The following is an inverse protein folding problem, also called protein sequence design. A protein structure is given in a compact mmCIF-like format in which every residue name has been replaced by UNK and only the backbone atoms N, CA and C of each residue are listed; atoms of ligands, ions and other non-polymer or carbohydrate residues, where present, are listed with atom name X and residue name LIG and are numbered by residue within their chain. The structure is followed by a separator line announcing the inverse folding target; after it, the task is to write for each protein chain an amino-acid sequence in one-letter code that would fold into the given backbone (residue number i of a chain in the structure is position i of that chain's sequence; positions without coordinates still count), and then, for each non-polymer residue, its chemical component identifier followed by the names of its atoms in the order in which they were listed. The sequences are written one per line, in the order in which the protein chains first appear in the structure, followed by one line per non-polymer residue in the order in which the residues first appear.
data_IF_062508967631
#
_entry.id   IF_062508967631
#
_cell.length_a   1.000
_cell.length_b   1.000
_cell.length_c   1.000
_cell.angle_alpha   90.00
_cell.angle_beta   90.00
_cell.angle_gamma   90.00
#
_symmetry.space_group_name_H-M   'P 1'
#
loop_
_entity.id
_entity.type
_entity.pdbx_description
1 polymer ?
#
# COMPACT_ATOMS: atom_id res chain seq x y z
N UNK A 1 -6.90 21.75 -12.35
CA UNK A 1 -5.91 22.87 -12.15
C UNK A 1 -5.57 22.69 -11.19
N UNK A 2 -6.13 23.65 -10.52
CA UNK A 2 -5.57 24.34 -8.65
C UNK A 2 -4.88 23.20 -7.93
N UNK A 3 -5.44 22.35 -8.02
CA UNK A 3 -5.05 21.13 -6.99
C UNK A 3 -3.53 20.48 -7.63
N UNK A 4 -3.15 20.71 -9.12
CA UNK A 4 -1.89 20.31 -9.39
C UNK A 4 -1.34 21.37 -9.30
N UNK A 5 -1.47 22.86 -9.67
CA UNK A 5 -0.74 23.76 -9.34
C UNK A 5 0.20 23.75 -7.95
N UNK A 6 -0.92 24.06 -7.06
CA UNK A 6 -0.13 23.32 -5.56
C UNK A 6 0.68 22.34 -5.25
N UNK A 7 0.61 21.38 -6.28
CA UNK A 7 1.11 20.32 -5.74
C UNK A 7 2.76 20.41 -6.72
N UNK A 8 2.85 21.03 -8.05
CA UNK A 8 3.96 21.88 -8.37
C UNK A 8 4.48 22.82 -7.59
N UNK A 9 3.91 23.68 -6.79
CA UNK A 9 4.32 24.27 -6.07
C UNK A 9 5.13 24.30 -4.90
N UNK A 10 4.62 23.11 -4.57
CA UNK A 10 5.09 22.38 -3.09
C UNK A 10 6.41 21.58 -3.70
N UNK A 11 6.02 20.87 -4.72
CA UNK A 11 7.64 19.85 -5.50
C UNK A 11 8.55 20.89 -5.55
N UNK A 12 8.31 22.60 -6.05
CA UNK A 12 9.13 23.05 -6.57
C UNK A 12 10.32 23.70 -4.87
N UNK A 13 9.25 24.04 -4.10
CA UNK A 13 9.69 24.38 -2.74
C UNK A 13 10.44 23.32 -1.85
N UNK A 14 10.45 22.25 -2.77
CA UNK A 14 10.94 21.16 -1.75
C UNK A 14 12.31 20.71 -2.14
N UNK A 15 12.64 21.31 -3.45
CA UNK A 15 14.15 21.71 -3.63
C UNK A 15 14.46 19.73 -4.40
N UNK A 16 13.77 19.07 -4.70
CA UNK A 16 13.80 18.23 -5.49
C UNK A 16 13.84 16.92 -4.37
N UNK A 17 13.04 17.17 -3.18
CA UNK A 17 12.24 16.13 -2.26
C UNK A 17 11.52 15.17 -2.55
N UNK A 18 10.29 16.22 -3.14
CA UNK A 18 9.48 15.75 -3.66
C UNK A 18 9.12 15.97 -5.65
N UNK A 19 8.99 14.82 -5.57
CA UNK A 19 8.36 14.47 -7.05
C UNK A 19 6.54 14.15 -7.51
N UNK A 20 6.33 15.32 -8.37
CA UNK A 20 4.70 15.64 -8.68
C UNK A 20 4.22 14.63 -9.87
N UNK A 21 3.40 13.96 -9.24
CA UNK A 21 2.48 13.58 -10.47
C UNK A 21 1.29 14.35 -10.51
N UNK A 22 0.46 14.52 -11.76
CA UNK A 22 -0.40 15.25 -12.08
C UNK A 22 -1.06 14.04 -11.82
N UNK A 23 -3.21 14.88 -11.34
CA UNK A 23 -3.75 14.14 -11.58
C UNK A 23 -4.87 15.04 -12.29
N UNK A 24 -5.75 14.02 -12.92
CA UNK A 24 -6.48 14.27 -14.34
C UNK A 24 -7.49 14.31 -13.60
N UNK A 25 -9.03 15.26 -14.42
CA UNK A 25 -10.76 15.09 -14.51
C UNK A 25 -10.80 14.63 -15.65
N UNK A 26 -11.07 13.77 -16.20
CA UNK A 26 -11.35 12.69 -17.11
C UNK A 26 -12.67 13.70 -18.00
N UNK A 27 -13.01 14.24 -17.25
CA UNK A 27 -14.39 15.47 -18.03
C UNK A 27 -13.86 16.54 -18.16
N UNK A 28 -12.55 17.16 -18.05
CA UNK A 28 -11.96 18.51 -18.24
C UNK A 28 -10.90 18.66 -19.02
N UNK A 29 -10.74 17.87 -20.31
CA UNK A 29 -9.32 18.34 -20.55
C UNK A 29 -8.29 17.66 -20.43
N UNK A 30 -8.12 16.12 -20.31
CA UNK A 30 -7.32 15.58 -19.22
C UNK A 30 -6.09 15.76 -20.09
N UNK A 31 -5.67 15.38 -21.36
CA UNK A 31 -4.83 15.07 -22.37
C UNK A 31 -4.13 16.93 -22.27
N UNK A 32 -4.76 18.09 -22.23
CA UNK A 32 -4.54 19.38 -22.10
C UNK A 32 -3.84 19.24 -20.52
N UNK A 33 -4.45 19.10 -19.79
CA UNK A 33 -4.07 18.75 -18.15
C UNK A 33 -2.35 18.51 -18.32
N UNK A 34 -2.22 17.05 -18.66
CA UNK A 34 -1.71 15.93 -18.64
C UNK A 34 -0.36 16.81 -19.17
N UNK A 35 -0.43 17.54 -20.46
CA UNK A 35 0.88 18.03 -20.95
C UNK A 35 1.14 19.58 -20.43
N UNK A 36 0.38 19.94 -20.03
CA UNK A 36 0.43 21.87 -19.06
C UNK A 36 1.36 20.98 -17.94
N UNK A 37 1.43 20.34 -17.12
CA UNK A 37 1.93 19.65 -15.81
C UNK A 37 2.97 19.21 -16.08
N UNK A 38 3.19 18.29 -17.06
CA UNK A 38 4.44 17.72 -17.46
C UNK A 38 5.06 18.80 -17.79
N UNK A 39 4.83 19.79 -18.53
CA UNK A 39 5.73 20.89 -19.45
C UNK A 39 6.72 21.88 -17.76
N UNK A 40 5.40 21.74 -16.57
CA UNK A 40 5.86 22.60 -15.89
C UNK A 40 6.52 21.78 -14.93
N UNK A 41 7.01 20.89 -14.71
CA UNK A 41 7.83 19.48 -14.34
C UNK A 41 7.16 18.08 -13.24
N UNK A 42 6.01 18.12 -13.71
CA UNK A 42 4.89 16.49 -13.19
C UNK A 42 5.75 15.61 -14.05
N UNK A 43 6.53 14.66 -12.83
CA UNK A 43 6.94 13.79 -13.40
C UNK A 43 6.23 12.36 -13.29
N UNK A 44 5.04 12.38 -13.70
CA UNK A 44 4.27 10.75 -13.70
C UNK A 44 2.71 11.45 -13.69
N UNK A 45 1.80 10.56 -13.91
CA UNK A 45 0.46 10.94 -13.74
C UNK A 45 -0.10 9.61 -12.84
N UNK A 46 -1.31 10.30 -12.01
CA UNK A 46 -1.87 9.39 -10.66
C UNK A 46 -3.56 9.14 -11.34
N UNK A 47 -3.61 8.34 -11.40
CA UNK A 47 -5.62 8.10 -11.71
C UNK A 47 -5.98 6.72 -10.66
N UNK A 48 -7.20 7.02 -10.19
CA UNK A 48 -7.68 6.64 -9.14
C UNK A 48 -9.45 6.44 -9.60
N UNK A 49 -9.51 5.57 -10.41
CA UNK A 49 -10.45 5.23 -11.40
C UNK A 49 -12.45 5.69 -10.62
N UNK A 50 -11.88 4.95 -8.93
CA UNK A 50 -13.17 5.24 -8.33
C UNK A 50 -13.43 6.50 -7.57
N UNK A 51 -12.44 7.33 -7.49
CA UNK A 51 -12.71 8.63 -7.40
C UNK A 51 -12.89 9.48 -8.46
N UNK A 52 -12.38 9.52 -9.64
CA UNK A 52 -12.61 9.87 -10.64
C UNK A 52 -13.82 9.78 -11.69
N UNK A 53 -14.67 8.51 -11.18
CA UNK A 53 -15.64 7.77 -11.76
C UNK A 53 -15.31 7.56 -13.08
N UNK A 54 -14.47 6.73 -13.49
CA UNK A 54 -14.16 6.08 -14.26
C UNK A 54 -13.82 4.44 -14.14
N UNK A 55 -14.38 3.44 -15.38
CA UNK A 55 -13.95 2.12 -15.77
C UNK A 55 -12.31 2.06 -16.39
N UNK A 56 -11.80 1.56 -16.27
CA UNK A 56 -10.50 0.87 -17.03
C UNK A 56 -10.20 0.78 -18.32
N UNK A 57 -11.87 0.03 -18.97
CA UNK A 57 -11.91 -0.01 -20.81
C UNK A 57 -12.36 1.44 -21.46
N UNK A 58 -12.41 2.47 -20.05
CA UNK A 58 -12.62 3.96 -21.03
C UNK A 58 -11.66 4.09 -21.99
N UNK A 59 -12.40 4.70 -23.14
CA UNK A 59 -11.54 5.34 -24.18
C UNK A 59 -10.75 6.18 -23.77
N UNK A 60 -11.06 7.27 -22.88
CA UNK A 60 -9.86 8.18 -22.53
C UNK A 60 -8.73 7.53 -21.95
N UNK A 61 -8.27 6.68 -21.51
CA UNK A 61 -7.05 6.12 -21.11
C UNK A 61 -6.12 5.76 -21.86
N UNK A 62 -6.94 5.59 -23.07
CA UNK A 62 -5.69 5.20 -24.32
C UNK A 62 -5.08 6.64 -24.47
N UNK A 63 -5.44 7.52 -24.70
CA UNK A 63 -4.29 8.75 -24.95
C UNK A 63 -3.48 9.63 -24.06
N UNK A 64 -4.06 8.86 -22.51
CA UNK A 64 -3.29 8.90 -21.87
C UNK A 64 -2.18 8.28 -21.04
N UNK A 65 -2.11 6.76 -21.26
CA UNK A 65 -1.18 5.96 -21.77
C UNK A 65 -0.35 6.32 -22.79
N UNK A 66 -0.29 6.48 -24.18
CA UNK A 66 -0.20 7.14 -24.77
C UNK A 66 0.96 8.96 -24.55
N UNK A 67 -0.07 9.24 -24.10
CA UNK A 67 1.18 10.86 -24.08
C UNK A 67 2.25 9.93 -22.63
N UNK A 68 1.59 9.43 -21.55
CA UNK A 68 2.71 8.57 -20.63
C UNK A 68 4.04 8.30 -20.86
N UNK A 69 4.00 7.28 -22.09
CA UNK A 69 4.49 6.31 -23.18
C UNK A 69 5.94 7.48 -23.90
N UNK A 70 5.34 8.38 -24.40
CA UNK A 70 5.96 9.24 -25.39
C UNK A 70 6.98 10.17 -24.37
N UNK A 71 6.07 10.79 -23.08
CA UNK A 71 6.70 11.36 -22.03
C UNK A 71 7.90 10.63 -21.49
N UNK A 72 7.71 9.19 -21.05
CA UNK A 72 8.51 8.55 -20.61
C UNK A 72 8.37 8.70 -18.87
N UNK A 73 6.58 8.86 -18.72
CA UNK A 73 6.82 9.09 -17.45
C UNK A 73 6.03 7.86 -16.69
N UNK A 74 6.40 7.31 -15.55
CA UNK A 74 4.83 7.03 -14.64
C UNK A 74 3.35 7.07 -14.70
N UNK A 75 2.84 6.27 -14.95
CA UNK A 75 1.08 6.20 -14.19
C UNK A 75 1.50 5.44 -12.95
N UNK A 76 0.70 5.66 -12.20
CA UNK A 76 0.14 5.32 -11.01
C UNK A 76 -0.97 5.20 -10.58
N UNK A 77 -1.60 4.03 -10.45
CA UNK A 77 -2.63 3.76 -10.87
C UNK A 77 -3.06 3.34 -9.42
N UNK A 78 -4.65 3.37 -8.65
CA UNK A 78 -5.02 3.21 -7.33
C UNK A 78 -5.52 2.01 -8.08
N UNK A 79 -4.87 0.76 -7.02
CA UNK A 79 -5.15 -0.78 -7.40
C UNK A 79 -5.79 -1.34 -6.14
N UNK A 80 -6.56 -0.53 -5.49
CA UNK A 80 -6.91 -0.75 -3.73
C UNK A 80 -7.93 -1.23 -3.67
N UNK A 81 -8.65 -1.33 -2.53
CA UNK A 81 -9.87 -1.62 -1.70
C UNK A 81 -11.52 -1.16 -2.83
N UNK A 82 -11.80 -1.31 -3.17
CA UNK A 82 -13.48 -0.64 -3.57
C UNK A 82 -13.36 -0.37 -5.22
N UNK A 83 -12.46 -1.16 -5.67
CA UNK A 83 -12.09 -1.54 -7.33
C UNK A 83 -13.43 -2.65 -7.89
N UNK A 84 -14.37 -2.39 -8.82
CA UNK A 84 -14.02 -4.40 -9.51
C UNK A 84 -13.25 -4.94 -10.09
N UNK A 85 -12.85 -6.28 -10.67
CA UNK A 85 -11.58 -6.49 -11.26
C UNK A 85 -11.28 -5.81 -12.32
N UNK A 86 -10.34 -5.48 -12.60
CA UNK A 86 -9.33 -5.04 -13.63
C UNK A 86 -8.48 -5.39 -14.54
N UNK A 87 -7.91 -6.37 -14.09
CA UNK A 87 -6.72 -7.08 -14.24
C UNK A 87 -6.58 -6.81 -15.70
N UNK A 88 -7.77 -7.55 -16.77
CA UNK A 88 -7.88 -7.32 -18.34
C UNK A 88 -7.67 -6.35 -19.15
N UNK A 89 -8.40 -5.38 -18.53
CA UNK A 89 -8.69 -3.87 -18.79
C UNK A 89 -6.72 -3.04 -19.01
N UNK A 90 -6.44 -2.91 -17.88
CA UNK A 90 -5.13 -2.70 -17.25
C UNK A 90 -3.78 -3.24 -18.33
N UNK A 91 -3.82 -4.56 -18.34
CA UNK A 91 -3.02 -5.38 -18.66
C UNK A 91 -3.13 -5.18 -20.81
N UNK A 92 -4.72 -4.99 -21.23
CA UNK A 92 -4.60 -4.35 -22.73
C UNK A 92 -4.05 -2.80 -23.05
N UNK A 93 -4.11 -1.90 -21.88
CA UNK A 93 -3.70 -0.73 -22.05
C UNK A 93 -1.95 -0.77 -21.70
N UNK A 94 -1.15 -1.80 -20.84
CA UNK A 94 0.36 -1.71 -20.74
C UNK A 94 0.83 -2.73 -22.00
N UNK A 95 0.64 -3.59 -22.45
CA UNK A 95 0.09 -4.12 -23.71
C UNK A 95 0.63 -3.16 -25.12
N UNK A 96 -0.46 -2.38 -25.06
CA UNK A 96 -0.56 -1.77 -26.09
C UNK A 96 0.78 -0.61 -25.95
N UNK A 97 0.49 -0.03 -24.76
CA UNK A 97 1.66 1.31 -24.99
C UNK A 97 2.54 0.68 -23.74
N UNK A 98 4.11 1.39 -23.77
CA UNK A 98 5.35 1.21 -23.91
C UNK A 98 5.49 2.02 -21.95
N UNK A 99 4.14 2.39 -21.83
CA UNK A 99 4.38 3.36 -20.89
C UNK A 99 4.37 2.60 -19.37
N UNK A 100 5.26 3.14 -18.67
CA UNK A 100 5.69 2.67 -16.75
C UNK A 100 4.49 2.63 -16.05
N UNK A 101 3.91 1.62 -15.88
CA UNK A 101 2.67 1.51 -14.84
C UNK A 101 3.22 0.97 -13.35
N UNK A 102 2.43 1.81 -12.13
CA UNK A 102 2.76 1.38 -10.39
C UNK A 102 1.55 1.36 -9.77
N UNK A 103 0.80 -0.05 -9.46
CA UNK A 103 -0.45 -0.43 -9.59
C UNK A 103 -0.22 -0.74 -7.87
N UNK A 104 -1.13 0.16 -7.33
CA UNK A 104 -1.10 0.79 -5.90
C UNK A 104 -1.87 -0.32 -5.09
N UNK A 105 -1.48 -0.14 -3.84
CA UNK A 105 -2.25 -0.89 -2.94
C UNK A 105 -1.70 -2.47 -3.04
N UNK A 106 -0.74 -2.70 -3.59
CA UNK A 106 -0.19 -4.49 -3.67
C UNK A 106 -1.57 -4.80 -4.81
N UNK A 107 -2.04 -3.95 -5.71
CA UNK A 107 -3.12 -4.52 -6.41
C UNK A 107 -4.68 -5.09 -5.73
N UNK A 108 -4.65 -5.11 -4.77
CA UNK A 108 -5.39 -6.32 -3.50
C UNK A 108 -6.84 -6.12 -4.10
N UNK A 109 -7.89 -5.10 -5.28
CA UNK A 109 -8.34 -5.03 -6.01
C UNK A 109 -8.56 -6.08 -6.70
N UNK A 110 -7.82 -6.92 -7.35
CA UNK A 110 -7.51 -7.94 -8.20
C UNK A 110 -6.21 -8.50 -8.60
N UNK A 111 -6.03 -9.01 -7.36
CA UNK A 111 -4.12 -9.21 -7.17
C UNK A 111 -3.63 -10.72 -7.81
N UNK A 112 -5.04 -11.82 -7.59
CA UNK A 112 -3.89 -12.71 -8.38
C UNK A 112 -4.24 -12.71 -9.95
N UNK A 113 -5.04 -11.95 -10.57
CA UNK A 113 -5.30 -11.99 -11.96
C UNK A 113 -4.62 -10.46 -12.83
N UNK A 114 -4.20 -9.61 -11.93
CA UNK A 114 -3.17 -8.75 -11.98
C UNK A 114 -1.86 -9.03 -12.32
N UNK A 115 -1.43 -10.33 -11.00
CA UNK A 115 0.03 -10.97 -11.20
C UNK A 115 0.11 -11.78 -12.11
N UNK A 116 -1.11 -12.02 -12.95
CA UNK A 116 -0.85 -13.14 -13.88
C UNK A 116 -0.97 -12.40 -14.92
N UNK A 117 -1.77 -11.36 -15.25
CA UNK A 117 -1.20 -10.48 -16.29
C UNK A 117 -0.26 -9.88 -16.45
N UNK A 118 0.43 -8.93 -15.28
CA UNK A 118 1.42 -7.98 -15.46
C UNK A 118 2.55 -8.61 -14.98
N UNK A 119 2.84 -10.01 -13.79
CA UNK A 119 3.56 -10.20 -13.45
C UNK A 119 4.78 -10.55 -14.42
N UNK A 120 5.91 -10.42 -14.03
CA UNK A 120 7.15 -10.72 -14.75
C UNK A 120 7.49 -9.71 -15.90
N UNK A 121 6.39 -8.39 -16.13
CA UNK A 121 6.92 -7.92 -17.45
C UNK A 121 7.94 -6.41 -16.39
N UNK A 122 8.91 -6.34 -17.61
CA UNK A 122 9.85 -5.04 -16.64
C UNK A 122 8.95 -4.01 -17.08
N UNK A 123 8.90 -2.53 -16.83
CA UNK A 123 8.05 -1.27 -15.93
C UNK A 123 7.06 -1.59 -15.63
N UNK A 124 6.23 -2.76 -15.43
CA UNK A 124 5.16 -3.20 -13.85
C UNK A 124 5.42 -2.93 -12.50
N UNK A 125 5.06 -1.70 -12.12
CA UNK A 125 5.46 -2.11 -10.62
C UNK A 125 4.14 -1.93 -9.81
N UNK A 126 4.33 -2.88 -8.08
CA UNK A 126 3.53 -2.82 -6.99
C UNK A 126 3.89 -2.09 -5.84
N UNK A 127 3.10 -0.70 -5.65
CA UNK A 127 3.12 -0.68 -4.41
C UNK A 127 3.00 -1.15 -2.88
N UNK A 128 4.07 -1.18 -2.37
CA UNK A 128 3.94 -1.55 -0.70
C UNK A 128 2.37 -1.11 0.21
N UNK A 129 1.93 -0.29 0.14
CA UNK A 129 0.63 1.18 0.53
C UNK A 129 -0.53 0.09 0.96
N UNK A 130 -0.74 -1.01 1.48
CA UNK A 130 -1.20 -1.65 2.35
C UNK A 130 -1.30 -1.88 3.77
N UNK A 131 -2.52 -2.60 4.44
CA UNK A 131 -2.75 -2.48 5.72
C UNK A 131 -2.73 -4.13 6.30
N UNK A 132 -2.43 -4.93 5.65
CA UNK A 132 -2.55 -6.41 5.48
C UNK A 132 -1.06 -6.76 5.42
N UNK A 133 -0.64 -7.32 6.41
CA UNK A 133 0.83 -8.09 6.04
C UNK A 133 0.48 -9.53 5.18
N UNK A 134 -0.39 -9.87 5.31
CA UNK A 134 -0.71 -11.37 4.60
C UNK A 134 -0.95 -10.88 2.71
N UNK A 135 -1.66 -9.74 2.60
CA UNK A 135 -1.62 -9.21 1.08
C UNK A 135 -0.67 -8.97 0.67
N UNK A 136 1.30 -8.36 1.27
CA UNK A 136 1.68 -8.52 0.81
C UNK A 136 2.88 -9.46 1.05
N UNK A 137 2.56 -10.61 1.44
CA UNK A 137 3.05 -11.95 1.15
C UNK A 137 2.70 -12.68 0.01
N UNK A 138 1.44 -12.57 0.11
CA UNK A 138 0.89 -12.79 -1.22
C UNK A 138 1.19 -12.45 -2.58
N UNK A 139 1.83 -10.79 -2.47
CA UNK A 139 1.62 -10.17 -3.75
C UNK A 139 3.10 -10.82 -4.07
N UNK A 140 4.50 -10.98 -2.66
CA UNK A 140 5.35 -11.33 -2.97
C UNK A 140 6.05 -13.13 -3.44
N UNK A 141 4.67 -14.01 -3.62
CA UNK A 141 4.70 -14.81 -4.24
C UNK A 141 4.40 -14.95 -5.52
N UNK A 142 3.66 -13.83 -6.33
CA UNK A 142 3.48 -13.40 -7.42
C UNK A 142 4.27 -12.58 -8.32
N UNK A 143 4.78 -11.71 -7.77
CA UNK A 143 6.25 -10.91 -8.58
C UNK A 143 7.05 -10.76 -7.80
N UNK A 144 8.50 -10.94 -8.85
CA UNK A 144 9.48 -10.33 -8.47
C UNK A 144 9.82 -9.50 -7.36
N UNK A 145 10.75 -9.76 -6.84
CA UNK A 145 11.10 -7.78 -5.92
C UNK A 145 11.90 -6.56 -6.94
N UNK A 146 12.06 -6.88 -8.10
CA UNK A 146 11.90 -6.05 -8.88
C UNK A 146 10.85 -5.05 -9.40
N UNK A 147 9.95 -5.69 -9.18
CA UNK A 147 8.49 -5.06 -10.04
C UNK A 147 7.43 -4.48 -8.40
N UNK A 148 8.59 -4.33 -7.16
CA UNK A 148 8.10 -3.87 -6.07
C UNK A 148 8.41 -2.35 -5.56
N UNK A 149 7.58 -1.46 -4.99
CA UNK A 149 7.64 -0.04 -4.51
C UNK A 149 7.62 0.23 -3.21
N UNK A 150 8.25 0.66 -2.70
CA UNK A 150 8.25 0.70 -0.97
C UNK A 150 6.94 2.16 -1.37
N UNK A 151 5.53 1.80 -0.75
CA UNK A 151 4.68 3.01 -0.17
C UNK A 151 3.88 3.18 1.15
N UNK A 152 3.78 4.52 1.75
CA UNK A 152 2.93 4.36 2.74
C UNK A 152 2.05 4.89 2.35
N UNK A 153 1.19 4.92 1.39
CA UNK A 153 -0.22 5.96 1.16
C UNK A 153 -0.06 7.05 2.85
N UNK A 154 0.02 7.62 2.72
CA UNK A 154 0.47 8.77 3.63
C UNK A 154 -0.54 9.84 3.33
N UNK A 155 -1.71 10.24 4.57
CA UNK A 155 -1.66 10.02 5.79
C UNK A 155 -2.41 9.26 6.07
N UNK A 156 -2.81 8.04 5.22
CA UNK A 156 -3.50 6.63 5.96
C UNK A 156 -2.53 6.14 6.33
N UNK A 157 -1.60 5.57 5.54
CA UNK A 157 -0.52 4.80 6.45
C UNK A 157 0.25 5.63 7.06
N UNK A 158 1.42 5.49 7.80
CA UNK A 158 2.23 6.21 8.55
C UNK A 158 3.70 5.21 9.27
N UNK A 159 4.38 6.13 9.23
CA UNK A 159 5.91 5.93 10.17
C UNK A 159 5.44 5.40 11.93
N UNK A 160 6.13 4.13 12.09
CA UNK A 160 7.25 3.05 11.90
C UNK A 160 5.64 2.26 11.08
N UNK A 161 4.60 1.87 11.54
CA UNK A 161 3.81 0.74 10.65
C UNK A 161 3.38 0.06 8.83
N UNK A 162 4.07 1.52 8.44
CA UNK A 162 4.05 1.25 6.67
C UNK A 162 5.59 0.32 6.78
N UNK A 163 6.24 0.97 6.98
CA UNK A 163 7.68 0.70 6.93
C UNK A 163 8.19 -0.75 7.60
N UNK A 164 7.69 -0.98 9.05
CA UNK A 164 7.78 -2.33 9.50
C UNK A 164 6.98 -3.04 8.77
N UNK A 165 6.01 -3.22 8.23
CA UNK A 165 5.16 -4.26 7.22
C UNK A 165 5.86 -4.44 6.09
N UNK A 166 6.44 -3.63 5.41
CA UNK A 166 7.20 -3.94 4.03
C UNK A 166 8.45 -4.62 4.59
N UNK A 167 9.38 -3.80 5.61
CA UNK A 167 10.35 -4.74 6.11
C UNK A 167 10.11 -6.10 6.58
N UNK A 168 9.79 -6.39 7.72
CA UNK A 168 9.04 -7.73 7.90
C UNK A 168 8.44 -8.69 6.85
N UNK A 169 7.69 -8.42 6.24
CA UNK A 169 6.99 -9.23 5.24
C UNK A 169 7.88 -9.48 4.27
N UNK A 170 9.16 -8.69 3.76
CA UNK A 170 9.77 -9.25 2.41
C UNK A 170 11.35 -9.82 3.00
N UNK A 171 11.61 -9.72 4.69
CA UNK A 171 12.23 -10.63 5.60
C UNK A 171 11.79 -11.83 5.23
N UNK A 172 10.51 -12.17 5.91
CA UNK A 172 9.60 -13.47 5.80
C UNK A 172 9.35 -14.26 4.49
N UNK A 173 9.37 -13.66 3.30
CA UNK A 173 9.29 -13.76 2.00
C UNK A 173 11.13 -14.79 1.51
N UNK A 174 11.75 -14.20 2.36
CA UNK A 174 13.23 -14.37 1.96
C UNK A 174 13.83 -13.55 1.27
N UNK A 175 13.28 -12.58 1.24
CA UNK A 175 14.38 -11.21 0.41
C UNK A 175 15.75 -10.70 1.09
N UNK A 176 16.69 -11.01 0.34
CA UNK A 176 18.06 -11.01 0.87
C UNK A 176 18.36 -9.21 1.08
N UNK A 177 19.11 -8.74 1.38
CA UNK A 177 19.02 -7.27 1.98
C UNK A 177 19.30 -6.55 0.63
N UNK A 178 19.26 -7.22 -0.06
CA UNK A 178 19.90 -6.23 -1.59
C UNK A 178 18.38 -6.08 -2.45
N UNK A 179 17.69 -6.88 -2.20
CA UNK A 179 16.29 -7.21 -2.23
C UNK A 179 15.76 -6.20 -1.45
N UNK A 180 15.47 -6.27 -0.29
CA UNK A 180 15.40 -5.43 0.59
C UNK A 180 15.21 -3.84 0.60
N UNK A 181 16.37 -3.35 -0.26
CA UNK A 181 16.62 -1.73 -0.78
C UNK A 181 16.13 -1.57 -1.82
N UNK A 182 16.10 -3.10 -2.57
CA UNK A 182 15.12 -2.69 -3.89
C UNK A 182 14.03 -2.41 -3.75
N UNK A 183 13.55 -3.20 -3.21
CA UNK A 183 11.99 -2.43 -2.41
C UNK A 183 11.73 -0.90 -1.71
N UNK A 184 12.50 -0.97 -1.19
CA UNK A 184 12.37 0.83 -0.25
C UNK A 184 13.21 1.64 -0.59
N UNK A 185 13.94 1.36 -1.33
CA UNK A 185 14.09 2.82 -2.54
C UNK A 185 15.04 2.29 -3.96
N UNK A 186 15.40 1.47 -4.26
CA UNK A 186 16.41 1.67 -5.44
C UNK A 186 15.56 1.53 -6.86
N UNK A 187 14.35 0.72 -6.25
CA UNK A 187 13.18 0.31 -7.91
C UNK A 187 12.85 1.45 -7.88
N UNK A 188 12.03 2.53 -7.00
CA UNK A 188 11.37 4.08 -7.23
C UNK A 188 12.52 4.68 -7.82
N UNK A 189 13.47 4.92 -7.51
CA UNK A 189 14.89 5.79 -7.73
C UNK A 189 14.93 5.63 -8.97
N UNK A 190 15.06 4.38 -9.60
CA UNK A 190 15.07 4.34 -11.00
C UNK A 190 14.03 4.83 -11.67
N UNK A 191 13.28 4.44 -11.38
CA UNK A 191 12.28 5.18 -11.96
C UNK A 191 11.98 6.48 -12.18
N UNK A 192 12.35 7.29 -10.59
CA UNK A 192 12.51 8.93 -10.74
C UNK A 192 13.85 9.33 -11.43
N UNK A 193 14.69 8.44 -11.52
CA UNK A 193 15.45 8.80 -12.69
C UNK A 193 15.42 8.57 -14.19
N UNK A 194 14.56 8.00 -14.42
CA UNK A 194 14.30 7.81 -16.11
C UNK A 194 15.12 6.45 -16.73
N UNK A 195 15.29 5.38 -15.98
CA UNK A 195 16.43 4.11 -15.76
C UNK A 195 15.89 3.68 -16.51
N UNK A 196 15.40 2.38 -17.31
CA UNK A 196 14.95 1.77 -17.87
C UNK A 196 14.98 0.12 -17.11
N UNK A 197 13.74 -0.18 -16.89
CA UNK A 197 13.51 -0.93 -16.05
C UNK A 197 13.93 -2.46 -16.03
N UNK A 198 14.57 -3.13 -14.75
CA UNK A 198 15.06 -4.00 -14.84
C UNK A 198 13.76 -5.31 -15.00
N UNK A 199 14.59 -6.32 -15.53
CA UNK A 199 13.60 -7.10 -16.17
C UNK A 199 13.55 -8.24 -14.19
N UNK A 200 12.02 -8.62 -14.33
CA UNK A 200 11.56 -9.58 -13.81
C UNK A 200 12.44 -10.51 -12.80
N UNK A 201 12.97 -10.59 -11.69
CA UNK A 201 13.65 -12.10 -11.58
C UNK A 201 12.29 -13.38 -11.09
N UNK A 202 12.19 -13.79 -10.55
CA UNK A 202 11.35 -15.38 -10.70
C UNK A 202 10.60 -14.61 -9.30
N UNK A 203 9.37 -15.05 -8.33
CA UNK A 203 9.11 -14.16 -7.67
C UNK A 203 9.35 -14.97 -6.25
N UNK A 204 9.34 -14.42 -5.08
CA UNK A 204 9.72 -14.84 -4.01
C UNK A 204 8.66 -15.40 -2.75
N UNK A 205 9.11 -16.03 -1.85
CA UNK A 205 7.93 -16.49 -0.76
C UNK A 205 7.68 -17.82 -1.49
N UNK A 206 6.22 -18.24 -0.21
CA UNK A 206 6.33 -20.07 -0.79
C UNK A 206 4.29 -19.53 -0.40
N UNK A 207 3.49 -20.66 -1.07
CA UNK A 207 2.42 -20.90 -1.24
C UNK A 207 1.26 -21.16 -0.24
N UNK A 208 2.47 -21.20 0.79
CA UNK A 208 1.89 -21.66 2.40
C UNK A 208 2.57 -20.79 3.34
N UNK A 209 1.59 -20.05 3.87
CA UNK A 209 1.43 -19.62 5.31
C UNK A 209 1.92 -20.25 6.80
N UNK A 210 2.84 -20.62 7.62
CA UNK A 210 2.38 -20.94 8.39
C UNK A 210 3.35 -20.01 9.32
N UNK A 211 2.06 -20.42 10.58
CA UNK A 211 2.55 -19.75 11.92
C UNK A 211 2.07 -20.33 13.37
N UNK A 212 2.24 -19.85 14.24
CA UNK A 212 2.19 -20.92 15.38
C UNK A 212 0.53 -20.34 15.80
N UNK A 213 -0.29 -21.19 15.98
CA UNK A 213 -1.62 -21.12 16.44
C UNK A 213 -2.08 -20.15 16.97
N UNK A 214 -1.29 -19.69 18.20
CA UNK A 214 -1.48 -18.65 18.77
C UNK A 214 -0.99 -17.21 18.65
N UNK A 215 -0.56 -17.00 17.31
CA UNK A 215 -0.75 -15.53 16.59
C UNK A 215 -1.17 -15.73 15.56
N UNK A 216 -1.74 -16.56 14.82
CA UNK A 216 -2.73 -16.79 14.16
C UNK A 216 -4.22 -16.82 14.76
N UNK A 217 -4.85 -16.86 16.01
CA UNK A 217 -5.64 -15.88 16.81
C UNK A 217 -5.48 -15.12 17.08
N UNK A 218 -4.45 -14.17 17.44
CA UNK A 218 -4.26 -12.92 17.93
C UNK A 218 -4.62 -11.94 15.93
N UNK A 219 -3.91 -12.38 15.10
CA UNK A 219 -4.27 -11.68 13.73
C UNK A 219 -5.96 -11.76 13.15
N UNK A 220 -6.52 -13.06 14.14
CA UNK A 220 -7.82 -12.87 13.48
C UNK A 220 -8.87 -12.26 14.40
N UNK A 221 -8.34 -12.05 15.42
CA UNK A 221 -8.93 -11.07 16.54
C UNK A 221 -8.94 -9.51 15.88
N UNK A 222 -7.48 -9.32 15.80
CA UNK A 222 -7.27 -7.62 15.13
C UNK A 222 -7.69 -7.39 14.23
N UNK A 223 -7.63 -8.64 12.83
CA UNK A 223 -8.41 -8.30 11.91
C UNK A 223 -10.16 -8.10 11.75
N UNK A 224 -10.74 -8.60 12.83
CA UNK A 224 -12.26 -8.36 13.20
C UNK A 224 -12.35 -6.63 14.26
N UNK A 225 -11.16 -6.48 14.99
CA UNK A 225 -11.25 -5.10 15.48
C UNK A 225 -11.20 -3.89 14.97
N UNK A 226 -10.35 -4.16 13.70
CA UNK A 226 -10.31 -3.12 12.66
C UNK A 226 -11.57 -2.38 12.04
N UNK A 227 -12.46 -3.28 11.42
CA UNK A 227 -13.79 -2.59 11.09
C UNK A 227 -14.12 -1.82 12.26
N UNK A 228 -14.35 -2.54 13.61
CA UNK A 228 -15.64 -1.88 14.32
C UNK A 228 -15.15 -0.47 14.86
N UNK A 229 -13.26 0.01 14.88
CA UNK A 229 -12.29 0.98 15.01
C UNK A 229 -12.47 1.88 13.74
N UNK A 230 -13.09 1.68 12.36
CA UNK A 230 -12.74 2.77 11.50
C UNK A 230 -14.70 3.39 11.24
N UNK A 231 -15.69 2.04 11.78
CA UNK A 231 -17.19 2.53 11.72
C UNK A 231 -17.11 2.94 13.11
N UNK A 232 -16.32 3.53 14.14
CA UNK A 232 -16.61 4.29 15.22
C UNK A 232 -17.16 3.55 16.25
N UNK A 233 -17.45 2.18 15.98
CA UNK A 233 -18.19 1.09 17.01
C UNK A 233 -16.77 1.11 18.17
N UNK A 234 -17.53 0.40 19.66
CA UNK A 234 -16.60 0.34 20.55
C UNK A 234 -16.74 -1.63 20.57
N UNK A 235 -15.23 -1.60 21.04
CA UNK A 235 -15.53 -3.22 21.20
C UNK A 235 -15.95 -3.87 22.36
N UNK A 236 -17.51 -3.69 21.92
CA UNK A 236 -18.37 -4.49 22.72
C UNK A 236 -18.68 -5.99 22.66
N UNK A 237 -17.90 -6.44 21.46
CA UNK A 237 -17.67 -8.11 21.30
C UNK A 237 -16.37 -8.71 22.06
N UNK A 238 -15.55 -7.34 22.90
CA UNK A 238 -14.50 -7.80 23.61
C UNK A 238 -13.17 -8.34 22.58
N UNK A 239 -12.93 -8.24 21.49
CA UNK A 239 -11.95 -8.31 20.31
C UNK A 239 -10.39 -8.79 20.87
N UNK A 240 -10.00 -7.12 21.40
CA UNK A 240 -9.23 -7.02 22.07
C UNK A 240 -8.65 -7.85 23.01
N UNK A 241 -9.83 -7.89 24.00
CA UNK A 241 -9.52 -8.73 25.39
C UNK A 241 -9.24 -10.41 24.96
N UNK A 242 -10.02 -10.95 23.45
CA UNK A 242 -9.59 -12.09 23.63
C UNK A 242 -7.91 -12.20 22.56
N UNK A 243 -7.27 -11.28 22.01
CA UNK A 243 -6.25 -11.28 21.62
C UNK A 243 -5.73 -11.28 22.46
N UNK A 244 -5.31 -10.21 23.97
CA UNK A 244 -4.41 -10.10 24.91
C UNK A 244 -4.86 -11.30 25.75
N UNK A 245 -5.69 -12.38 26.20
CA UNK A 245 -5.86 -13.37 26.38
C UNK A 245 -5.16 -14.48 25.73
N UNK A 246 -4.97 -14.67 24.42
CA UNK A 246 -4.38 -15.55 23.57
C UNK A 246 -2.67 -15.23 23.92
N UNK A 247 -2.13 -13.60 24.68
CA UNK A 247 -0.28 -13.60 24.38
C UNK A 247 0.05 -14.43 25.72
N UNK A 248 -1.45 -15.45 26.45
CA UNK A 248 -0.88 -15.75 27.61
C UNK A 248 -0.23 -16.78 27.61
N UNK A 249 -0.50 -17.53 26.27
CA UNK A 249 0.47 -19.03 25.90
C UNK A 249 1.68 -18.73 26.00
N UNK A 250 2.49 -19.99 26.74
CA UNK A 250 3.32 -19.80 27.25
C UNK A 250 4.39 -20.96 26.40
N UNK A 251 3.78 -21.65 25.64
CA UNK A 251 4.25 -23.14 25.49
C UNK A 251 4.05 -22.37 23.85
N UNK A 252 4.71 -21.46 22.97
CA UNK A 252 4.93 -21.50 21.70
C UNK A 252 6.16 -20.74 21.06
N UNK A 253 7.14 -20.77 22.88
CA UNK A 253 8.87 -19.92 22.44
C UNK A 253 8.70 -18.65 21.86
N UNK A 254 7.88 -18.26 21.76
CA UNK A 254 8.43 -16.62 21.04
C UNK A 254 7.66 -15.71 22.16
N UNK A 255 8.21 -15.48 23.60
CA UNK A 255 7.68 -15.00 24.79
C UNK A 255 7.91 -13.44 24.36
N UNK A 256 8.85 -12.89 23.66
CA UNK A 256 9.08 -11.28 23.50
C UNK A 256 8.43 -10.83 23.14
N UNK A 257 8.36 -11.52 21.81
CA UNK A 257 6.79 -11.18 20.14
C UNK A 257 5.07 -10.85 21.11
N UNK A 258 5.42 -11.98 22.05
CA UNK A 258 3.78 -12.04 22.42
C UNK A 258 3.91 -10.87 23.68
N UNK A 259 4.80 -10.69 24.53
CA UNK A 259 4.70 -9.63 25.56
C UNK A 259 4.88 -8.37 24.70
N UNK A 260 5.53 -8.05 23.85
CA UNK A 260 5.43 -6.87 22.72
C UNK A 260 3.86 -6.55 22.10
N UNK A 261 3.29 -7.61 21.72
CA UNK A 261 1.61 -7.60 21.02
C UNK A 261 1.25 -6.77 22.60
N UNK A 262 1.22 -7.75 23.54
CA UNK A 262 0.19 -7.67 25.23
C UNK A 262 0.80 -5.89 25.04
N UNK A 263 2.01 -5.76 25.21
CA UNK A 263 1.93 -4.11 25.61
C UNK A 263 1.31 -2.87 24.51
N UNK A 264 1.20 -3.24 23.43
CA UNK A 264 0.76 -2.67 22.30
C UNK A 264 -1.03 -2.78 22.28
N UNK A 265 -1.40 -3.71 22.73
CA UNK A 265 -2.75 -3.82 22.73
C UNK A 265 -3.68 -3.69 24.03
N UNK A 266 -2.33 -3.68 25.17
CA UNK A 266 -3.12 -3.01 25.98
C UNK A 266 -3.45 -1.56 26.09
N UNK A 267 -2.28 -0.95 25.55
CA UNK A 267 -2.89 0.44 25.41
C UNK A 267 -3.64 0.70 24.30
N UNK A 268 -3.70 0.22 22.89
CA UNK A 268 -4.78 0.52 22.83
C UNK A 268 -6.10 0.04 22.62
N UNK A 269 -6.12 -0.82 23.74
CA UNK A 269 -7.41 -1.41 24.50
C UNK A 269 -8.31 0.16 25.56
N UNK A 270 -6.90 0.56 25.98
CA UNK A 270 -7.07 1.99 27.33
C UNK A 270 -7.38 3.15 26.52
N UNK A 271 -6.61 3.31 25.12
CA UNK A 271 -7.11 4.34 24.33
C UNK A 271 -8.35 3.93 24.11
N UNK A 272 -8.90 3.25 22.99
CA UNK A 272 -10.23 2.92 22.97
C UNK A 272 -11.21 3.33 23.50
N UNK A 273 -11.13 2.37 24.70
CA UNK A 273 -12.55 3.11 25.66
C UNK A 273 -12.26 4.74 26.51
N UNK A 274 -11.19 5.18 26.59
CA UNK A 274 -10.88 7.00 26.52
C UNK A 274 -11.39 7.43 25.46
N UNK A 275 -11.87 6.94 24.54
CA UNK A 275 -12.18 7.88 23.45
C UNK A 275 -13.36 9.13 23.96
N UNK A 276 -13.13 9.80 23.67
CA UNK A 276 -13.97 10.99 24.20
C UNK A 276 -14.88 10.74 23.19
N UNK A 277 -16.26 11.11 24.15
CA UNK A 277 -17.90 11.18 23.96
C UNK A 277 -18.06 12.47 23.59
N UNK A 278 -17.39 13.37 23.71
CA UNK A 278 -17.77 14.83 23.41
C UNK A 278 -16.27 15.67 23.23
N UNK A 279 -15.73 16.29 22.44
CA UNK A 279 -14.58 16.79 21.80
C UNK A 279 -14.31 17.27 20.45
N UNK A 280 -13.51 18.15 20.14
CA UNK A 280 -13.63 18.15 18.55
C UNK A 280 -13.10 16.90 17.92
N UNK A 281 -13.54 16.81 16.49
CA UNK A 281 -14.07 16.14 15.52
C UNK A 281 -12.10 15.51 15.12
N UNK A 282 -10.99 16.54 15.15
CA UNK A 282 -9.91 16.41 14.81
C UNK A 282 -8.92 15.53 15.79
N UNK A 283 -9.61 16.04 17.11
CA UNK A 283 -8.80 15.42 18.57
C UNK A 283 -9.44 13.80 18.18
N UNK A 284 -10.59 13.80 18.33
CA UNK A 284 -11.46 12.55 18.00
C UNK A 284 -10.33 11.58 16.84
N UNK A 285 -10.46 12.03 15.76
CA UNK A 285 -9.91 11.47 14.75
C UNK A 285 -8.34 10.78 15.05
N UNK A 286 -7.35 11.70 15.72
CA UNK A 286 -6.01 11.53 15.76
C UNK A 286 -5.91 10.46 16.83
N UNK A 287 -7.28 10.12 17.74
CA UNK A 287 -7.13 9.41 18.73
C UNK A 287 -7.72 7.93 18.20
N UNK A 288 -8.76 8.48 17.22
CA UNK A 288 -9.13 6.30 16.18
C UNK A 288 -7.49 6.27 15.77
N UNK A 289 -6.89 7.24 14.72
CA UNK A 289 -5.61 6.58 14.45
C UNK A 289 -4.60 6.03 15.39
N UNK A 290 -4.23 6.86 16.33
CA UNK A 290 -3.32 6.23 17.29
C UNK A 290 -3.82 5.12 18.18
N UNK A 291 -4.82 4.76 18.50
CA UNK A 291 -5.46 3.51 18.50
C UNK A 291 -5.26 2.66 17.24
N UNK A 292 -5.25 2.66 16.21
CA UNK A 292 -5.53 2.22 15.08
C UNK A 292 -3.75 1.56 14.83
N UNK A 293 -3.03 2.61 14.97
CA UNK A 293 -1.50 2.24 14.87
C UNK A 293 -1.22 1.04 15.69
N UNK A 294 -1.27 1.36 16.99
CA UNK A 294 -1.18 0.40 17.93
C UNK A 294 -1.73 -0.87 17.45
N UNK A 295 -3.02 -1.01 17.43
CA UNK A 295 -3.46 -2.61 16.74
C UNK A 295 -2.60 -3.08 15.47
N UNK A 296 -2.47 -2.02 14.23
CA UNK A 296 -1.83 -2.71 13.81
C UNK A 296 -0.26 -2.91 13.25
N UNK A 297 0.22 -2.01 14.16
CA UNK A 297 1.73 -2.38 14.55
C UNK A 297 1.98 -4.08 15.30
N UNK A 298 0.87 -4.29 16.34
CA UNK A 298 0.31 -5.94 17.11
C UNK A 298 0.41 -6.71 15.72
N UNK A 299 -0.66 -6.61 15.00
CA UNK A 299 -1.28 -7.53 14.03
C UNK A 299 0.04 -7.76 12.87
N UNK A 300 1.29 -6.81 12.45
CA UNK A 300 2.36 -6.92 11.74
C UNK A 300 3.36 -7.95 12.30
N UNK A 301 3.62 -7.89 13.93
CA UNK A 301 4.74 -8.13 14.42
C UNK A 301 3.53 -10.15 14.29
N UNK A 302 2.25 -10.12 14.76
CA UNK A 302 1.62 -11.05 15.24
C UNK A 302 1.87 -12.20 13.47
N UNK A 303 1.19 -11.36 12.19
CA UNK A 303 1.32 -12.26 11.09
C UNK A 303 3.18 -12.48 10.83
N UNK A 304 4.33 -11.62 11.22
CA UNK A 304 5.55 -11.61 10.84
C UNK A 304 5.82 -12.13 11.60
N UNK A 305 5.57 -12.85 12.81
CA UNK A 305 6.33 -13.73 13.79
C UNK A 305 7.90 -14.67 13.07
N UNK A 306 8.66 -14.34 14.06
CA UNK A 306 10.23 -15.18 13.33
C UNK A 306 10.94 -14.53 12.23
N UNK A 307 9.81 -13.20 11.47
CA UNK A 307 10.89 -12.64 10.73
C UNK A 307 12.24 -11.35 10.78
#
# INVERSE_FOLDING_TARGET
RAGNDRTLEFAARSGGTLIPFVRLDMNEGPIEEATRCLDLGARGIKLHPRAQKFLLNDERLAPVFELAAERQVPILIHGGRGLPPIADDLATLVDRYDAQLIVAHAGIADLAALADRLGGKAGVFFDTSVWSPVDLLGLYRLVGPEQVVYASDYPYGQQPASLLIAVRTARLAGFDEEQVRDVLAHNADGIANGQTPREPSAPKGIDIFQQPMTFARIHQYLSMATPLLWTRQQDTVGVLGLALNACDDRSNGHRDELEQIRELLTTAREMWRALPEEGDDGDRMAHTRATFRLIHLADIVAVTTGA
#
